data_IF_932083502850
#
_entry.id   IF_932083502850
#
_cell.length_a   1.000
_cell.length_b   1.000
_cell.length_c   1.000
_cell.angle_alpha   90.00
_cell.angle_beta   90.00
_cell.angle_gamma   90.00
#
_symmetry.space_group_name_H-M   'P 1'
#
loop_
_entity.id
_entity.type
_entity.pdbx_description
1 polymer ?
#
# COMPACT_ATOMS: atom_id res chain seq x y z
N UNK A 1 -6.04 10.62 -11.83
CA UNK A 1 -4.87 10.41 -10.77
C UNK A 1 -3.95 10.24 -11.70
N UNK A 2 -2.97 10.58 -11.37
CA UNK A 2 -1.58 10.12 -12.13
C UNK A 2 -1.01 9.10 -12.00
N UNK A 3 -0.85 7.75 -12.98
CA UNK A 3 0.04 6.59 -12.80
C UNK A 3 1.16 6.72 -11.83
N UNK A 4 0.92 5.95 -10.91
CA UNK A 4 2.12 5.99 -9.91
C UNK A 4 3.09 4.90 -10.23
N UNK A 5 3.61 4.32 -11.28
CA UNK A 5 4.28 3.07 -11.63
C UNK A 5 5.34 2.79 -10.76
N UNK A 6 5.13 1.32 -10.42
CA UNK A 6 6.45 0.71 -9.33
C UNK A 6 6.64 -0.56 -9.79
N UNK A 7 5.08 -1.49 -9.87
CA UNK A 7 5.81 -3.08 -10.02
C UNK A 7 5.99 -3.03 -11.18
N UNK A 8 7.60 -3.50 -12.11
CA UNK A 8 6.94 -4.07 -13.53
C UNK A 8 7.74 -5.70 -13.35
N UNK A 9 6.54 -6.13 -14.39
CA UNK A 9 7.65 -7.37 -15.14
C UNK A 9 7.94 -7.47 -16.51
N UNK A 10 8.87 -7.96 -16.74
CA UNK A 10 8.78 -9.03 -18.10
C UNK A 10 8.53 -9.80 -18.77
N UNK A 11 7.48 -10.26 -19.62
CA UNK A 11 6.94 -11.23 -20.41
C UNK A 11 7.25 -11.01 -21.44
N UNK A 12 7.76 -12.52 -22.14
CA UNK A 12 7.99 -11.97 -24.11
C UNK A 12 8.33 -10.81 -24.35
N UNK A 13 7.29 -10.51 -25.49
CA UNK A 13 7.72 -8.99 -25.83
C UNK A 13 6.91 -7.99 -25.50
N UNK A 14 6.50 -8.00 -24.26
CA UNK A 14 5.68 -6.99 -23.55
C UNK A 14 6.32 -7.04 -21.99
N UNK A 15 5.99 -5.50 -21.24
CA UNK A 15 6.40 -5.09 -20.39
C UNK A 15 4.98 -4.77 -19.48
N UNK A 16 4.68 -5.33 -18.35
CA UNK A 16 3.89 -5.31 -17.51
C UNK A 16 3.73 -3.99 -16.77
N UNK A 17 3.32 -3.41 -16.30
CA UNK A 17 3.45 -2.15 -15.61
C UNK A 17 2.49 -1.69 -14.32
N UNK A 18 2.43 -2.05 -12.65
CA UNK A 18 1.52 -1.97 -12.45
C UNK A 18 1.91 0.02 -11.66
N UNK A 19 0.59 -0.15 -11.88
CA UNK A 19 0.26 1.64 -10.94
C UNK A 19 -0.35 1.58 -9.58
N UNK A 20 0.73 1.77 -8.24
CA UNK A 20 0.19 2.39 -7.06
C UNK A 20 -0.71 3.10 -7.25
N UNK A 21 -1.48 4.02 -7.81
CA UNK A 21 -2.26 5.05 -8.02
C UNK A 21 -3.57 4.78 -8.19
N UNK A 22 -3.73 4.04 -9.69
CA UNK A 22 -4.97 3.58 -10.30
C UNK A 22 -5.51 2.49 -10.12
N UNK A 23 -4.63 1.71 -9.56
CA UNK A 23 -4.65 0.01 -9.34
C UNK A 23 -4.67 -0.58 -10.40
N UNK A 24 -4.47 -0.70 -11.59
CA UNK A 24 -4.06 -0.99 -13.11
C UNK A 24 -3.03 -1.63 -13.47
N UNK A 25 -2.87 -2.11 -14.41
CA UNK A 25 -1.76 -2.96 -15.18
C UNK A 25 -1.77 -2.77 -16.20
N UNK A 26 -0.88 -1.87 -16.89
CA UNK A 26 -0.70 -1.28 -18.51
C UNK A 26 0.29 -2.38 -18.67
N UNK A 27 -0.11 -3.34 -19.96
CA UNK A 27 0.78 -4.07 -20.64
C UNK A 27 1.72 -3.19 -22.15
N UNK A 28 2.54 -3.29 -22.27
CA UNK A 28 3.32 -1.74 -22.59
C UNK A 28 4.20 -3.08 -24.14
N UNK A 29 4.28 -2.35 -25.12
CA UNK A 29 5.35 -2.60 -25.68
C UNK A 29 7.09 -3.22 -25.34
N UNK A 30 7.52 -4.13 -25.75
CA UNK A 30 8.96 -3.65 -25.09
C UNK A 30 9.75 -2.84 -26.02
N UNK A 31 9.74 -2.87 -27.42
CA UNK A 31 10.08 -2.21 -28.37
C UNK A 31 10.36 -0.66 -28.62
N UNK A 32 8.89 0.18 -28.04
CA UNK A 32 8.63 1.09 -28.16
C UNK A 32 8.11 1.71 -27.09
N UNK A 33 7.50 1.16 -26.07
CA UNK A 33 6.74 1.30 -25.11
C UNK A 33 5.40 1.43 -25.17
N UNK A 34 4.51 1.29 -26.78
CA UNK A 34 3.34 1.86 -26.54
C UNK A 34 2.46 0.76 -25.91
N UNK A 35 1.13 1.19 -25.69
CA UNK A 35 0.21 0.51 -24.98
C UNK A 35 -0.29 -0.36 -25.61
N UNK A 36 -0.21 -1.17 -25.39
CA UNK A 36 -1.05 -2.80 -25.68
C UNK A 36 -2.29 -2.92 -25.11
N UNK A 37 -2.39 -2.87 -23.74
CA UNK A 37 -3.72 -3.22 -23.03
C UNK A 37 -3.79 -2.60 -21.83
N UNK A 38 -4.54 -2.17 -20.87
CA UNK A 38 -4.61 -1.94 -20.08
C UNK A 38 -5.71 -3.09 -18.58
N UNK A 39 -5.35 -3.47 -18.10
CA UNK A 39 -6.02 -4.87 -17.09
C UNK A 39 -5.94 -4.23 -16.02
N UNK A 40 -7.43 -4.65 -15.33
CA UNK A 40 -7.72 -4.44 -14.13
C UNK A 40 -8.77 -5.21 -14.08
N UNK A 41 -9.03 -5.57 -12.73
CA UNK A 41 -10.58 -6.60 -12.10
C UNK A 41 -11.78 -5.80 -12.30
N UNK A 42 -12.65 -5.95 -12.71
CA UNK A 42 -14.13 -5.43 -12.61
C UNK A 42 -15.27 -6.49 -12.03
N UNK A 43 -16.38 -6.17 -12.15
CA UNK A 43 -17.59 -6.88 -11.58
C UNK A 43 -17.55 -8.30 -11.86
N UNK A 44 -17.39 -9.04 -11.17
CA UNK A 44 -17.33 -10.71 -11.68
C UNK A 44 -16.63 -11.07 -11.47
N UNK A 45 -15.38 -10.59 -11.37
CA UNK A 45 -14.10 -11.30 -11.37
C UNK A 45 -14.21 -12.43 -10.27
N UNK A 46 -13.03 -13.37 -10.45
CA UNK A 46 -12.74 -14.39 -9.52
C UNK A 46 -12.26 -13.80 -8.36
N UNK A 47 -12.86 -13.81 -7.07
CA UNK A 47 -11.61 -13.76 -6.21
C UNK A 47 -11.91 -15.28 -5.09
N UNK A 48 -11.03 -15.62 -4.36
CA UNK A 48 -10.60 -16.85 -3.90
C UNK A 48 -10.29 -16.44 -2.78
N UNK A 49 -11.16 -16.82 -1.13
CA UNK A 49 -10.39 -16.37 0.14
C UNK A 49 -10.71 -15.05 0.42
N UNK A 50 -10.29 -15.05 1.64
CA UNK A 50 -10.33 -13.43 2.93
C UNK A 50 -12.22 -13.00 2.43
N UNK A 51 -12.06 -12.28 2.93
CA UNK A 51 -13.45 -11.66 3.54
C UNK A 51 -14.26 -10.86 2.42
N UNK A 52 -13.85 -10.90 1.18
CA UNK A 52 -14.13 -9.76 0.26
C UNK A 52 -14.61 -10.96 -0.96
N UNK A 53 -14.44 -12.64 -1.29
CA UNK A 53 -15.06 -13.31 -1.99
C UNK A 53 -16.49 -13.28 -2.30
N UNK A 54 -17.09 -13.05 -1.39
CA UNK A 54 -18.33 -13.15 -1.62
C UNK A 54 -19.29 -12.17 -2.07
N UNK A 55 -18.57 -11.12 -2.45
CA UNK A 55 -18.70 -9.60 -2.45
C UNK A 55 -18.10 -9.19 -4.60
N UNK A 56 -17.73 -10.05 -4.82
CA UNK A 56 -16.97 -10.69 -6.43
C UNK A 56 -17.79 -9.48 -7.57
N UNK A 57 -18.96 -9.49 -7.62
CA UNK A 57 -20.23 -8.77 -8.23
C UNK A 57 -19.77 -7.21 -8.10
N UNK A 58 -18.94 -6.49 -6.75
CA UNK A 58 -19.12 -5.42 -6.24
C UNK A 58 -17.59 -4.93 -6.53
N UNK A 59 -16.97 -5.79 -7.53
CA UNK A 59 -15.47 -4.87 -7.80
C UNK A 59 -15.48 -3.57 -8.16
N UNK A 60 -14.93 -2.81 -8.11
CA UNK A 60 -14.82 -1.83 -8.35
C UNK A 60 -13.85 -1.11 -10.07
N UNK A 61 -12.77 -2.06 -9.46
CA UNK A 61 -11.35 -1.99 -9.65
C UNK A 61 -9.69 -2.71 -9.28
N UNK A 62 -8.56 -2.72 -9.35
CA UNK A 62 -7.63 -3.17 -8.79
C UNK A 62 -7.87 -1.74 -7.70
N UNK A 63 -6.39 -2.18 -6.90
CA UNK A 63 -5.74 -1.89 -5.69
C UNK A 63 -4.70 -2.46 -5.27
N UNK A 64 -3.79 -1.09 -5.40
CA UNK A 64 -1.93 -1.08 -5.08
C UNK A 64 -1.18 -2.22 -5.81
N UNK A 65 -0.93 -2.83 -7.24
CA UNK A 65 -0.20 -3.59 -7.86
C UNK A 65 1.42 -3.31 -7.34
N UNK A 66 1.34 -4.28 -6.27
CA UNK A 66 2.92 -3.98 -5.66
C UNK A 66 4.20 -4.65 -5.68
N UNK A 67 3.96 -6.01 -6.48
CA UNK A 67 5.21 -6.30 -7.15
C UNK A 67 4.69 -7.32 -8.21
N UNK A 68 5.34 -7.48 -9.33
CA UNK A 68 4.74 -8.46 -10.03
C UNK A 68 6.19 -9.48 -10.61
N UNK A 69 6.13 -11.00 -11.22
CA UNK A 69 6.92 -11.81 -11.20
C UNK A 69 6.30 -12.83 -12.52
N UNK A 70 6.63 -13.06 -13.55
CA UNK A 70 6.03 -13.10 -14.78
C UNK A 70 6.27 -14.92 -14.85
N UNK A 71 5.72 -15.72 -14.95
CA UNK A 71 5.61 -17.38 -15.21
C UNK A 71 5.32 -17.33 -16.90
N UNK A 72 6.28 -17.91 -17.72
CA UNK A 72 6.29 -17.57 -18.85
C UNK A 72 6.20 -19.31 -19.24
N UNK A 73 6.43 -20.26 -18.43
CA UNK A 73 5.95 -21.74 -18.46
C UNK A 73 4.38 -21.68 -18.23
N UNK A 74 3.87 -21.22 -17.48
CA UNK A 74 2.39 -20.77 -16.53
C UNK A 74 1.74 -20.04 -17.78
N UNK A 75 2.21 -19.47 -18.79
CA UNK A 75 1.82 -18.07 -19.33
C UNK A 75 0.94 -17.04 -18.80
N UNK A 76 1.60 -16.61 -17.63
CA UNK A 76 0.76 -15.64 -16.75
C UNK A 76 1.73 -14.76 -16.07
N UNK A 77 1.55 -13.47 -15.37
CA UNK A 77 2.11 -12.71 -14.77
C UNK A 77 1.22 -12.82 -12.91
N UNK A 78 2.12 -13.04 -12.31
CA UNK A 78 1.34 -12.91 -10.98
C UNK A 78 1.84 -11.44 -10.05
N UNK A 79 0.88 -11.17 -9.80
CA UNK A 79 1.16 -10.00 -9.21
C UNK A 79 0.45 -9.08 -7.53
N UNK A 80 1.23 -9.46 -6.79
CA UNK A 80 1.05 -9.10 -5.04
C UNK A 80 0.15 -7.81 -5.70
N UNK A 81 -0.93 -7.18 -4.65
CA UNK A 81 -1.55 -6.36 -4.91
C UNK A 81 -2.33 -6.27 -2.94
N UNK A 82 -2.93 -5.36 -3.06
CA UNK A 82 -3.95 -4.70 -1.68
C UNK A 82 -5.20 -5.23 -2.17
N UNK A 83 -5.56 -5.77 -3.15
CA UNK A 83 -6.56 -6.75 -3.89
C UNK A 83 -7.50 -5.99 -4.77
N UNK A 84 -8.61 -6.39 -5.19
CA UNK A 84 -9.55 -6.07 -6.23
C UNK A 84 -10.27 -4.83 -5.15
N UNK A 85 -10.66 -3.51 -5.44
CA UNK A 85 -11.58 -2.87 -4.94
C UNK A 85 -12.73 -3.26 -4.85
N UNK A 86 -13.61 -3.73 -3.86
CA UNK A 86 -14.53 -3.97 -3.50
C UNK A 86 -15.36 -2.90 -2.99
N UNK A 87 -16.33 -2.50 -3.27
CA UNK A 87 -17.42 -1.76 -2.82
C UNK A 87 -17.92 -1.09 -3.63
N UNK A 88 -19.14 0.39 -2.51
CA UNK A 88 -19.21 -0.25 -2.07
C UNK A 88 -20.25 -1.45 -1.54
N UNK A 89 -19.65 -2.40 -0.16
CA UNK A 89 -20.63 -4.08 -0.15
C UNK A 89 -21.97 -3.68 0.17
N UNK A 90 -23.09 -4.44 -0.27
CA UNK A 90 -24.24 -4.22 0.58
C UNK A 90 -24.08 -4.40 2.06
N UNK A 91 -23.65 -4.83 2.94
CA UNK A 91 -23.95 -5.29 4.59
C UNK A 91 -22.91 -4.25 5.11
N UNK A 92 -21.71 -3.58 4.68
CA UNK A 92 -21.19 -2.78 5.68
C UNK A 92 -21.05 -1.43 4.58
N UNK A 93 -21.41 -1.13 3.88
CA UNK A 93 -21.77 -0.42 2.76
C UNK A 93 -19.73 0.66 2.92
N UNK A 94 -18.88 -0.58 2.56
CA UNK A 94 -17.41 -0.19 3.00
C UNK A 94 -16.92 -0.66 1.58
N UNK A 95 -15.62 0.33 1.32
CA UNK A 95 -14.73 -0.58 0.62
C UNK A 95 -13.61 -1.48 1.44
N UNK A 96 -13.96 -2.78 1.15
CA UNK A 96 -13.08 -3.65 1.78
C UNK A 96 -11.69 -4.26 0.71
N UNK A 97 -10.56 -4.10 1.71
CA UNK A 97 -9.24 -4.37 1.09
C UNK A 97 -9.46 -6.50 1.07
N UNK A 98 -8.48 -6.44 0.37
CA UNK A 98 -8.28 -8.15 0.26
C UNK A 98 -6.82 -8.72 -0.01
N UNK A 99 -5.97 -8.64 0.78
CA UNK A 99 -4.62 -7.85 0.31
C UNK A 99 -4.39 -9.84 -0.42
N UNK A 100 -3.52 -9.79 -1.49
CA UNK A 100 -3.42 -11.18 -1.98
C UNK A 100 -2.22 -11.04 -3.14
N UNK A 101 -2.74 -12.43 -3.79
CA UNK A 101 -1.86 -12.10 -5.61
C UNK A 101 -2.86 -12.64 -6.69
N UNK A 102 -2.93 -11.52 -7.38
CA UNK A 102 -3.89 -11.66 -8.93
C UNK A 102 -2.78 -12.10 -9.81
N UNK A 103 -3.93 -13.29 -10.32
CA UNK A 103 -3.13 -13.79 -11.60
C UNK A 103 -3.68 -13.32 -12.93
N UNK A 104 -3.00 -12.62 -13.96
CA UNK A 104 -3.30 -11.88 -15.29
C UNK A 104 -2.46 -12.81 -16.04
N UNK A 105 -3.35 -13.07 -16.93
CA UNK A 105 -3.18 -13.39 -18.73
C UNK A 105 -3.03 -12.77 -19.62
N UNK A 106 -1.14 -12.04 -19.71
CA UNK A 106 -0.96 -10.99 -20.40
C UNK A 106 -1.43 -11.10 -21.95
N UNK A 107 -1.60 -12.31 -22.61
CA UNK A 107 -1.63 -12.91 -23.75
C UNK A 107 -3.25 -12.17 -24.59
N UNK A 108 -3.69 -11.94 -22.98
CA UNK A 108 -5.40 -11.95 -23.75
C UNK A 108 -5.92 -10.31 -22.40
N UNK A 109 -4.62 -9.57 -22.01
CA UNK A 109 -5.03 -8.68 -21.32
C UNK A 109 -6.06 -8.69 -20.26
N UNK A 110 -6.19 -10.13 -19.69
CA UNK A 110 -7.08 -10.84 -19.12
C UNK A 110 -6.62 -10.30 -17.55
N UNK A 111 -7.32 -9.99 -16.16
CA UNK A 111 -7.18 -10.39 -14.92
C UNK A 111 -7.77 -11.59 -14.82
N UNK A 112 -7.35 -12.91 -14.62
CA UNK A 112 -8.16 -14.03 -14.40
C UNK A 112 -8.58 -14.26 -13.07
N UNK A 113 -7.70 -13.71 -11.96
CA UNK A 113 -8.52 -13.93 -10.85
C UNK A 113 -7.60 -13.22 -9.32
N UNK A 114 -8.39 -13.10 -8.22
CA UNK A 114 -7.08 -12.95 -7.21
C UNK A 114 -7.30 -13.80 -5.97
N UNK A 115 -6.35 -14.24 -5.54
CA UNK A 115 -6.58 -14.85 -4.59
C UNK A 115 -6.20 -14.35 -2.98
N UNK A 116 -6.97 -13.60 -2.58
CA UNK A 116 -7.00 -13.41 -1.09
C UNK A 116 -6.49 -14.22 -0.29
N UNK A 117 -5.81 -13.37 0.64
CA UNK A 117 -5.44 -13.74 1.95
C UNK A 117 -6.19 -13.55 3.41
N UNK A 118 -7.17 -12.73 3.13
CA UNK A 118 -7.91 -12.34 4.69
C UNK A 118 -7.11 -11.36 5.43
N UNK A 119 -5.98 -11.37 5.81
CA UNK A 119 -5.57 -10.56 6.67
C UNK A 119 -3.91 -9.91 6.02
N UNK A 120 -3.25 -9.04 6.57
CA UNK A 120 -2.05 -8.34 6.44
C UNK A 120 -1.79 -7.98 4.74
N UNK A 121 -0.85 -7.65 4.70
CA UNK A 121 -0.24 -6.93 3.50
C UNK A 121 0.96 -7.51 2.65
N UNK A 122 0.48 -8.14 1.09
CA UNK A 122 1.60 -8.40 0.70
C UNK A 122 1.82 -7.43 -0.32
N UNK A 123 3.53 -7.63 0.08
CA UNK A 123 4.47 -6.71 -0.45
C UNK A 123 5.45 -7.69 -2.09
N UNK A 124 6.49 -8.02 -1.49
CA UNK A 124 7.23 -8.41 -3.05
C UNK A 124 7.36 -10.36 -3.04
N UNK A 125 7.36 -10.13 -4.44
CA UNK A 125 6.89 -12.00 -4.79
C UNK A 125 8.23 -12.10 -5.41
N UNK A 126 8.47 -13.47 -5.44
CA UNK A 126 9.49 -14.45 -6.14
C UNK A 126 8.79 -15.95 -6.67
N UNK A 127 9.20 -16.15 -7.81
CA UNK A 127 9.15 -17.35 -8.45
C UNK A 127 9.99 -18.29 -8.39
N UNK A 128 9.61 -19.37 -8.43
CA UNK A 128 10.45 -20.87 -8.45
C UNK A 128 9.32 -21.40 -9.82
N UNK A 129 9.92 -20.94 -10.81
CA UNK A 129 9.12 -21.42 -12.20
C UNK A 129 9.72 -23.07 -12.79
N UNK A 130 10.57 -23.38 -12.34
CA UNK A 130 10.97 -25.03 -12.26
C UNK A 130 9.70 -25.31 -11.43
N UNK A 131 9.54 -25.77 -10.42
CA UNK A 131 8.94 -26.00 -9.13
C UNK A 131 7.59 -25.67 -9.23
N UNK A 132 6.93 -24.79 -9.72
CA UNK A 132 6.00 -23.99 -9.90
C UNK A 132 5.16 -23.51 -8.59
N UNK A 133 6.34 -22.76 -7.60
CA UNK A 133 6.22 -22.20 -6.24
C UNK A 133 6.41 -20.54 -6.38
N UNK A 134 5.72 -20.50 -5.67
CA UNK A 134 5.24 -18.51 -5.83
C UNK A 134 5.56 -18.39 -4.47
N UNK A 135 6.40 -17.52 -4.05
CA UNK A 135 6.76 -16.64 -2.73
C UNK A 135 5.84 -15.52 -2.36
N UNK A 136 5.47 -14.97 -1.52
CA UNK A 136 4.86 -13.90 -0.90
C UNK A 136 4.91 -13.37 -0.08
N UNK A 137 5.77 -11.95 0.23
CA UNK A 137 6.24 -11.23 1.51
C UNK A 137 4.76 -11.26 1.96
N UNK A 138 4.67 -11.03 3.68
CA UNK A 138 3.28 -10.60 3.59
C UNK A 138 4.02 -9.56 5.43
N UNK A 139 4.43 -7.63 4.88
CA UNK A 139 4.90 -7.06 5.59
C UNK A 139 4.00 -6.60 6.88
N UNK A 140 2.62 -6.83 7.15
CA UNK A 140 1.59 -6.69 7.91
C UNK A 140 1.65 -7.55 8.92
N UNK A 141 2.04 -8.80 9.13
CA UNK A 141 1.83 -10.21 9.68
C UNK A 141 3.43 -10.79 9.70
N UNK A 142 4.50 -10.17 9.18
CA UNK A 142 5.66 -10.58 9.43
C UNK A 142 6.29 -12.23 8.68
N UNK A 143 5.28 -12.21 7.53
CA UNK A 143 5.44 -13.42 7.25
C UNK A 143 5.54 -14.07 5.92
N UNK A 144 6.24 -15.09 5.15
CA UNK A 144 6.55 -15.53 4.06
C UNK A 144 5.52 -16.25 3.75
N UNK A 145 4.59 -16.39 2.65
CA UNK A 145 3.67 -17.80 1.83
C UNK A 145 4.32 -18.01 1.08
N UNK A 146 4.26 -19.51 1.07
CA UNK A 146 4.73 -20.57 0.03
C UNK A 146 3.25 -20.89 -0.74
N UNK A 147 3.32 -20.49 -2.03
CA UNK A 147 2.14 -21.18 -2.94
C UNK A 147 2.28 -21.47 -4.15
N UNK A 148 1.69 -22.88 -4.23
CA UNK A 148 1.38 -23.43 -5.47
C UNK A 148 1.15 -22.65 -6.85
N UNK A 149 1.66 -22.04 -7.59
CA UNK A 149 1.81 -21.65 -8.44
C UNK A 149 0.75 -22.03 -9.69
N UNK A 150 0.56 -23.17 -9.81
CA UNK A 150 0.33 -24.55 -10.69
C UNK A 150 -1.10 -23.72 -10.47
N UNK A 151 -2.05 -24.34 -8.76
CA UNK A 151 -2.54 -24.64 -8.73
C UNK A 151 -3.79 -22.77 -8.54
N UNK A 152 -3.15 -21.46 -8.46
CA UNK A 152 -3.61 -20.57 -8.95
C UNK A 152 -3.57 -20.32 -10.16
N UNK A 153 -3.48 -21.05 -10.97
CA UNK A 153 -4.02 -20.86 -12.53
C UNK A 153 -4.96 -21.61 -12.89
N UNK A 154 -5.08 -23.25 -12.45
CA UNK A 154 -5.72 -24.18 -12.99
C UNK A 154 -7.15 -23.78 -12.75
N UNK A 155 -7.55 -23.20 -11.55
CA UNK A 155 -9.06 -22.71 -11.60
C UNK A 155 -9.51 -22.50 -9.64
N UNK A 156 -10.46 -22.17 -9.13
CA UNK A 156 -11.07 -21.86 -8.36
C UNK A 156 -10.65 -22.26 -7.22
N UNK A 157 -11.10 -23.82 -7.59
CA UNK A 157 -11.14 -24.80 -6.45
C UNK A 157 -9.64 -25.16 -5.57
N UNK A 158 -9.08 -25.17 -6.72
CA UNK A 158 -7.46 -25.64 -6.51
C UNK A 158 -6.62 -23.97 -5.97
N UNK A 159 -6.75 -22.96 -6.41
CA UNK A 159 -6.30 -21.92 -5.87
C UNK A 159 -6.78 -21.23 -4.43
N UNK A 160 -8.08 -21.84 -4.23
CA UNK A 160 -8.48 -21.84 -2.76
C UNK A 160 -7.53 -22.78 -1.67
N UNK A 161 -6.45 -23.61 -2.24
CA UNK A 161 -5.67 -24.66 -1.51
C UNK A 161 -4.35 -24.49 -1.46
N UNK A 162 -3.95 -23.36 -2.68
CA UNK A 162 -2.89 -22.83 -2.92
C UNK A 162 -1.66 -22.65 -1.98
N UNK A 163 -2.20 -22.04 -1.16
CA UNK A 163 -1.26 -21.72 0.26
C UNK A 163 -0.78 -23.05 0.51
N UNK A 164 0.37 -23.27 0.74
CA UNK A 164 1.04 -24.49 0.85
C UNK A 164 1.47 -24.32 2.29
N UNK A 165 2.25 -22.89 2.88
CA UNK A 165 3.23 -22.96 4.26
C UNK A 165 3.05 -21.19 4.56
N UNK A 166 2.91 -21.20 5.73
CA UNK A 166 3.14 -19.57 6.13
C UNK A 166 4.32 -20.00 6.81
N UNK A 167 5.65 -19.30 6.53
CA UNK A 167 6.81 -18.89 7.36
C UNK A 167 6.47 -18.28 8.06
N UNK A 168 6.72 -18.09 9.18
CA UNK A 168 7.19 -17.18 10.41
C UNK A 168 8.34 -16.65 10.44
N UNK A 169 8.46 -15.13 10.30
CA UNK A 169 10.60 -14.58 10.28
C UNK A 169 9.96 -13.66 11.33
N UNK A 170 10.50 -14.28 12.04
CA UNK A 170 10.74 -14.20 13.71
C UNK A 170 11.93 -12.75 14.00
N UNK A 171 10.98 -11.82 14.61
CA UNK A 171 12.04 -10.39 14.64
C UNK A 171 13.48 -11.45 15.69
N UNK A 172 15.12 -10.35 15.33
CA UNK A 172 15.99 -11.23 16.10
C UNK A 172 15.90 -10.46 17.51
N UNK A 173 16.48 -11.09 18.27
CA UNK A 173 16.27 -10.83 19.88
C UNK A 173 16.71 -9.37 20.25
N UNK A 174 15.91 -8.93 21.26
CA UNK A 174 16.00 -7.74 21.22
C UNK A 174 15.61 -6.44 20.91
N UNK A 175 14.76 -7.05 19.36
CA UNK A 175 14.15 -5.91 18.81
C UNK A 175 12.79 -5.35 19.62
N UNK A 176 12.98 -4.23 19.67
CA UNK A 176 11.86 -3.70 20.57
C UNK A 176 10.57 -4.00 19.69
N UNK A 177 9.54 -3.93 20.43
CA UNK A 177 8.39 -4.69 20.26
C UNK A 177 7.25 -3.40 20.45
N UNK A 178 5.88 -3.17 19.87
CA UNK A 178 4.75 -2.47 19.83
C UNK A 178 4.51 -2.04 21.58
N UNK A 179 4.19 -3.73 21.88
CA UNK A 179 3.90 -4.10 23.25
C UNK A 179 3.84 -5.22 23.74
N UNK A 180 4.18 -5.57 24.73
CA UNK A 180 4.39 -6.47 25.40
C UNK A 180 3.97 -7.69 25.26
N UNK A 181 5.04 -9.03 24.83
CA UNK A 181 5.03 -10.94 24.50
C UNK A 181 3.63 -11.08 24.77
N UNK A 182 3.02 -10.90 25.67
CA UNK A 182 1.73 -11.01 26.11
C UNK A 182 0.35 -10.44 25.18
N UNK A 183 0.84 -9.48 24.62
CA UNK A 183 -0.18 -8.63 23.68
C UNK A 183 -0.52 -9.41 22.28
N UNK A 184 0.59 -10.67 21.99
CA UNK A 184 0.65 -10.83 20.97
C UNK A 184 -0.11 -12.28 21.00
N UNK A 185 -0.11 -13.29 19.23
CA UNK A 185 -1.25 -14.36 19.27
C UNK A 185 -2.15 -14.52 20.41
N UNK A 186 -3.12 -13.45 20.91
CA UNK A 186 -4.50 -13.92 21.95
C UNK A 186 -5.08 -12.86 21.41
N UNK A 187 -6.48 -13.50 21.46
CA UNK A 187 -7.66 -12.65 20.69
C UNK A 187 -7.97 -12.35 19.29
N UNK A 188 -7.40 -13.28 18.65
CA UNK A 188 -7.09 -13.52 17.13
C UNK A 188 -6.26 -11.82 16.75
N UNK A 189 -5.40 -11.57 17.17
CA UNK A 189 -4.19 -10.86 16.91
C UNK A 189 -2.95 -11.20 16.48
N UNK A 190 -2.14 -10.67 15.11
CA UNK A 190 -0.99 -11.33 14.70
C UNK A 190 -0.18 -11.74 16.08
N UNK A 191 1.31 -12.57 15.89
CA UNK A 191 2.15 -12.43 16.53
C UNK A 191 3.21 -11.82 16.39
N UNK A 192 4.34 -11.83 17.15
CA UNK A 192 5.39 -10.65 16.95
C UNK A 192 6.26 -10.93 15.99
N UNK A 193 6.34 -11.71 15.12
CA UNK A 193 6.74 -11.65 13.29
C UNK A 193 6.52 -10.10 13.14
N UNK A 194 5.18 -9.67 13.21
CA UNK A 194 4.83 -8.39 12.84
C UNK A 194 6.07 -7.46 12.42
N UNK A 195 7.04 -7.28 13.28
CA UNK A 195 7.94 -6.56 13.91
C UNK A 195 9.00 -6.62 12.65
N UNK A 196 9.42 -7.83 11.81
CA UNK A 196 10.26 -8.10 10.82
C UNK A 196 9.78 -7.41 9.83
N UNK A 197 8.56 -7.18 9.30
CA UNK A 197 8.12 -6.73 7.75
C UNK A 197 8.41 -7.43 6.70
N UNK A 198 8.53 -8.21 6.51
CA UNK A 198 8.94 -9.18 5.14
C UNK A 198 8.52 -8.09 3.71
N UNK A 199 9.52 -7.57 3.25
CA UNK A 199 9.26 -6.56 1.81
C UNK A 199 9.50 -7.46 0.77
N UNK A 200 10.82 -7.53 0.20
CA UNK A 200 11.21 -7.83 -0.96
C UNK A 200 11.61 -9.54 -0.87
N UNK A 201 11.61 -10.05 -1.86
CA UNK A 201 12.16 -11.59 -2.07
C UNK A 201 13.11 -11.76 -3.02
N UNK A 202 14.39 -12.63 -2.70
CA UNK A 202 15.12 -12.80 -4.38
C UNK A 202 15.37 -14.39 -3.59
N UNK A 203 14.91 -15.44 -4.60
CA UNK A 203 15.22 -16.59 -5.20
C UNK A 203 16.69 -16.86 -5.44
N UNK A 204 17.28 -17.43 -4.82
CA UNK A 204 18.74 -18.08 -5.36
C UNK A 204 18.61 -19.25 -6.78
N UNK A 205 19.61 -18.93 -7.59
CA UNK A 205 19.55 -19.67 -9.04
C UNK A 205 19.65 -20.81 -8.96
N UNK A 206 19.94 -21.91 -7.79
CA UNK A 206 19.43 -22.99 -7.38
C UNK A 206 18.01 -23.71 -7.02
N UNK A 207 17.68 -22.88 -6.54
CA UNK A 207 15.98 -23.01 -6.12
C UNK A 207 16.16 -23.32 -4.58
N UNK A 208 17.20 -23.37 -4.16
CA UNK A 208 17.45 -23.64 -2.43
C UNK A 208 16.92 -22.79 -1.62
N UNK A 209 17.18 -21.80 -1.90
CA UNK A 209 17.69 -20.76 -0.71
C UNK A 209 17.02 -19.27 -1.20
N UNK A 210 16.04 -19.02 -0.41
CA UNK A 210 14.73 -17.41 -0.64
C UNK A 210 15.74 -16.72 0.72
N UNK A 211 15.64 -15.48 -0.02
CA UNK A 211 16.39 -14.65 0.61
C UNK A 211 15.15 -13.40 1.17
N UNK A 212 15.03 -13.07 1.97
CA UNK A 212 14.03 -11.70 2.72
C UNK A 212 14.26 -10.79 2.98
N UNK A 213 14.27 -9.31 2.49
CA UNK A 213 14.62 -8.68 2.95
C UNK A 213 13.04 -7.64 4.11
N UNK A 214 14.05 -7.64 5.40
CA UNK A 214 13.07 -7.43 6.52
C UNK A 214 12.99 -5.82 6.72
N UNK A 215 12.19 -4.95 6.42
CA UNK A 215 11.99 -3.56 6.34
C UNK A 215 12.29 -2.87 7.69
N UNK A 216 12.03 -3.78 8.38
CA UNK A 216 12.23 -2.80 9.95
C UNK A 216 12.67 -3.41 11.31
N UNK A 217 13.41 -4.56 10.86
CA UNK A 217 14.40 -5.55 11.97
C UNK A 217 15.88 -5.06 10.90
N UNK A 218 15.47 -4.74 9.37
CA UNK A 218 16.73 -4.11 8.53
C UNK A 218 18.15 -5.46 8.83
N UNK A 219 17.27 -6.94 8.43
CA UNK A 219 17.84 -7.71 8.60
C UNK A 219 17.18 -8.46 7.04
N UNK A 220 18.07 -9.15 6.00
CA UNK A 220 17.73 -10.64 5.60
C UNK A 220 17.84 -11.74 6.22
N UNK A 221 16.57 -12.32 6.03
CA UNK A 221 16.78 -13.57 6.36
C UNK A 221 16.62 -14.30 5.30
N UNK A 222 17.51 -15.79 5.63
CA UNK A 222 17.72 -16.54 4.69
C UNK A 222 16.95 -17.93 4.91
N UNK A 223 16.11 -18.55 4.04
CA UNK A 223 15.27 -18.78 4.37
C UNK A 223 15.30 -20.40 3.22
N UNK A 224 15.83 -21.97 3.75
CA UNK A 224 15.94 -22.81 3.08
C UNK A 224 14.44 -23.32 2.79
N UNK A 225 14.10 -23.24 1.19
CA UNK A 225 12.96 -23.80 0.38
C UNK A 225 13.14 -25.03 -0.19
N UNK A 226 13.93 -26.07 -0.17
CA UNK A 226 13.99 -27.65 -0.81
C UNK A 226 12.96 -27.93 -0.56
N UNK A 227 12.68 -28.16 0.46
CA UNK A 227 11.20 -28.87 0.74
C UNK A 227 9.99 -27.93 1.09
N UNK A 228 10.36 -26.52 0.34
CA UNK A 228 8.76 -25.61 0.10
C UNK A 228 7.64 -26.54 -0.30
N UNK A 229 7.74 -27.19 -1.16
CA UNK A 229 6.54 -28.10 -1.71
C UNK A 229 5.72 -28.73 -0.78
N UNK A 230 6.66 -29.51 -0.08
CA UNK A 230 6.12 -30.05 1.21
C UNK A 230 6.00 -29.32 2.59
N UNK A 231 5.39 -28.00 2.22
CA UNK A 231 5.47 -27.28 3.70
C UNK A 231 6.67 -27.16 4.53
N UNK A 232 7.70 -27.18 4.53
CA UNK A 232 8.91 -27.47 5.44
C UNK A 232 9.96 -26.35 5.00
N UNK A 233 9.43 -25.34 4.27
CA UNK A 233 10.50 -24.33 4.27
C UNK A 233 10.80 -23.46 5.73
N UNK A 234 11.73 -23.20 6.32
CA UNK A 234 12.01 -22.35 6.98
C UNK A 234 12.94 -21.70 7.36
N UNK A 235 13.46 -20.38 8.02
CA UNK A 235 14.37 -19.30 8.17
C UNK A 235 15.45 -20.31 9.12
N UNK A 236 16.40 -20.08 8.62
CA UNK A 236 17.96 -20.70 8.88
C UNK A 236 18.93 -19.49 9.70
N UNK A 237 18.52 -18.09 9.43
CA UNK A 237 19.63 -17.53 9.76
C UNK A 237 18.90 -15.98 9.47
N UNK A 238 19.02 -14.93 9.93
CA UNK A 238 19.58 -13.71 9.62
C UNK A 238 20.06 -12.48 9.42
N UNK A 239 20.91 -11.68 8.50
CA UNK A 239 21.80 -11.36 8.31
C UNK A 239 21.39 -9.79 8.35
N UNK A 240 22.23 -9.09 9.16
CA UNK A 240 21.67 -7.34 9.47
C UNK A 240 22.82 -7.13 8.22
N UNK A 241 21.67 -6.03 7.70
CA UNK A 241 22.28 -4.83 6.85
C UNK A 241 22.65 -3.87 7.02
N UNK A 242 22.07 -3.35 8.23
CA UNK A 242 21.57 -2.21 9.27
C UNK A 242 21.95 -2.71 10.87
N UNK A 243 23.10 -2.00 11.56
CA UNK A 243 23.19 -2.48 12.93
C UNK A 243 22.71 -1.16 13.83
N UNK A 244 22.49 -0.09 13.09
CA UNK A 244 22.06 1.40 14.07
C UNK A 244 20.71 1.65 14.49
N UNK A 245 20.98 1.42 15.85
CA UNK A 245 19.25 1.74 16.19
C UNK A 245 18.75 2.90 16.26
N UNK A 246 19.46 4.36 15.59
CA UNK A 246 18.79 5.70 16.06
C UNK A 246 17.15 5.55 15.36
N UNK A 247 16.42 6.48 16.12
CA UNK A 247 14.99 6.51 16.50
C UNK A 247 14.70 5.30 16.54
N UNK A 248 14.46 4.61 17.09
CA UNK A 248 13.59 3.57 17.60
C UNK A 248 12.80 3.49 17.69
N UNK A 249 11.97 5.31 18.08
CA UNK A 249 10.27 5.36 18.59
C UNK A 249 9.78 5.34 16.61
N UNK A 250 10.47 6.07 16.13
CA UNK A 250 9.65 6.18 14.40
C UNK A 250 9.53 4.80 14.49
N UNK A 251 10.83 3.88 14.15
CA UNK A 251 11.17 2.73 13.76
C UNK A 251 9.24 1.85 14.22
N UNK A 252 9.27 1.78 15.50
CA UNK A 252 7.75 0.93 16.23
C UNK A 252 6.66 2.00 15.41
N UNK A 253 6.87 3.27 15.58
CA UNK A 253 6.09 4.00 14.37
C UNK A 253 5.77 3.33 13.16
N UNK A 254 6.65 2.93 12.35
CA UNK A 254 6.85 2.45 11.25
C UNK A 254 6.44 0.68 11.19
N UNK A 255 6.19 0.40 12.26
CA UNK A 255 5.86 -0.99 12.52
C UNK A 255 4.08 -0.78 12.41
N UNK A 256 3.90 -0.11 13.10
CA UNK A 256 1.99 0.05 13.41
C UNK A 256 1.97 0.65 12.18
N UNK A 257 2.31 1.51 11.30
CA UNK A 257 2.11 2.00 10.13
C UNK A 257 1.68 0.94 9.04
N UNK A 258 1.94 -0.15 9.06
CA UNK A 258 2.07 -1.40 8.02
C UNK A 258 1.46 -2.52 8.33
N UNK A 259 1.52 -2.12 10.45
CA UNK A 259 0.64 -3.82 10.79
C UNK A 259 -0.48 -3.85 10.60
N UNK A 260 -0.95 -5.12 10.53
CA UNK A 260 -2.22 -5.39 10.54
C UNK A 260 -2.46 -6.43 12.45
N UNK A 261 -2.55 -5.78 12.96
CA UNK A 261 -2.18 -6.52 14.26
C UNK A 261 -3.30 -7.39 14.55
N UNK A 262 -4.65 -6.73 14.24
CA UNK A 262 -6.00 -7.34 14.17
C UNK A 262 -6.39 -8.18 13.54
N UNK A 263 -5.54 -8.56 12.01
CA UNK A 263 -5.78 -9.56 11.60
C UNK A 263 -7.03 -9.46 10.34
N UNK A 264 -7.61 -8.11 10.24
CA UNK A 264 -8.73 -7.41 9.50
C UNK A 264 -8.09 -7.36 8.22
N UNK A 265 -7.29 -7.46 7.82
CA UNK A 265 -6.74 -6.80 6.20
C UNK A 265 -6.57 -5.44 5.83
N UNK A 266 -6.33 -4.65 7.38
CA UNK A 266 -6.42 -3.26 7.13
C UNK A 266 -5.13 -2.81 7.88
N UNK A 267 -4.52 -1.91 7.26
CA UNK A 267 -3.49 -1.15 7.35
C UNK A 267 -3.33 0.32 7.19
N UNK A 268 -3.12 0.90 7.68
CA UNK A 268 -2.66 2.47 7.91
C UNK A 268 -2.36 2.93 6.26
N UNK A 269 -1.14 2.14 5.56
CA UNK A 269 -0.55 1.55 4.18
C UNK A 269 -1.49 1.30 3.47
N UNK A 270 -2.57 0.22 3.24
CA UNK A 270 -3.65 0.18 2.67
C UNK A 270 -4.10 0.97 2.31
N UNK A 271 -4.45 2.14 3.03
CA UNK A 271 -5.25 3.48 2.95
C UNK A 271 -4.52 5.00 1.84
N UNK A 272 -2.86 4.92 3.09
CA UNK A 272 -2.35 5.69 2.74
C UNK A 272 -1.06 5.15 2.30
N UNK A 273 -1.02 4.55 0.51
CA UNK A 273 0.13 3.93 0.43
C UNK A 273 1.45 4.84 -0.06
N UNK A 274 2.72 4.03 1.18
CA UNK A 274 3.62 5.40 1.00
C UNK A 274 3.82 6.25 1.67
N UNK A 275 2.60 6.72 2.33
CA UNK A 275 2.27 7.59 3.11
C UNK A 275 1.41 9.08 1.98
N UNK A 276 1.59 8.59 0.94
CA UNK A 276 0.29 9.11 -0.20
C UNK A 276 -1.14 8.57 -0.01
N UNK A 277 -1.92 9.59 -1.41
CA UNK A 277 -3.15 8.91 -1.17
C UNK A 277 -3.20 7.42 -1.85
N UNK A 278 -4.07 6.57 -1.43
CA UNK A 278 -4.70 5.47 -1.87
C UNK A 278 -6.07 5.50 -2.48
N UNK A 279 -6.28 6.79 -2.72
CA UNK A 279 -7.42 7.01 -4.17
C UNK A 279 -8.99 7.13 -3.47
N UNK A 280 -9.71 6.57 -4.20
CA UNK A 280 -11.18 6.70 -3.51
C UNK A 280 -11.24 5.71 -2.93
N UNK A 281 -12.73 6.27 -1.67
CA UNK A 281 -13.07 5.62 -0.49
C UNK A 281 -14.55 5.90 -0.37
N UNK A 282 -15.42 4.79 -0.13
CA UNK A 282 -16.67 5.85 0.41
C UNK A 282 -16.86 5.43 1.96
N UNK A 283 -17.62 6.69 2.40
CA UNK A 283 -18.04 6.26 3.94
C UNK A 283 -19.60 5.87 4.14
N UNK A 284 -19.90 5.04 5.49
CA UNK A 284 -20.59 4.65 5.75
C UNK A 284 -22.29 5.06 5.84
N UNK A 285 -22.89 6.22 5.17
CA UNK A 285 -23.72 6.90 4.90
C UNK A 285 -24.76 6.88 3.95
N UNK A 286 -26.27 8.01 4.17
CA UNK A 286 -26.79 7.34 3.40
C UNK A 286 -27.70 9.15 3.04
N UNK A 287 -27.22 9.48 2.02
CA UNK A 287 -26.42 8.95 0.65
C UNK A 287 -25.07 8.85 0.33
N UNK A 288 -24.26 7.59 0.05
CA UNK A 288 -22.90 7.27 0.67
C UNK A 288 -22.13 8.63 -0.30
N UNK A 289 -20.99 8.90 0.87
CA UNK A 289 -20.45 10.11 0.54
C UNK A 289 -18.92 9.28 0.02
N UNK A 290 -18.76 9.80 -0.98
CA UNK A 290 -17.05 9.69 -1.58
C UNK A 290 -16.34 10.01 -0.47
N UNK A 291 -14.85 9.58 -0.27
CA UNK A 291 -13.84 10.14 0.43
C UNK A 291 -12.92 9.82 -0.35
N UNK A 292 -11.53 10.52 -0.16
CA UNK A 292 -10.63 10.57 -0.81
C UNK A 292 -9.54 10.12 0.36
N UNK A 293 -8.62 9.15 0.48
CA UNK A 293 -7.46 9.03 1.31
C UNK A 293 -6.55 10.13 1.40
N UNK A 294 -6.56 11.10 2.09
CA UNK A 294 -5.57 12.49 1.88
C UNK A 294 -3.72 12.03 1.78
N UNK A 295 -3.27 12.65 1.33
CA UNK A 295 -1.62 12.51 1.98
C UNK A 295 -1.29 12.51 2.84
N UNK A 296 -0.88 11.68 3.57
CA UNK A 296 -0.05 12.23 5.21
C UNK A 296 1.19 13.13 4.61
N UNK A 297 2.11 12.59 3.41
CA UNK A 297 3.22 13.50 3.16
C UNK A 297 3.10 14.74 3.37
N UNK A 298 3.89 15.35 4.06
CA UNK A 298 4.16 17.10 4.67
C UNK A 298 2.53 17.62 5.40
N UNK A 299 2.13 16.26 6.09
CA UNK A 299 0.89 16.65 6.82
C UNK A 299 0.92 16.98 8.10
N UNK A 300 2.19 16.74 8.95
CA UNK A 300 2.66 18.00 10.23
C UNK A 300 2.25 18.93 10.02
N UNK A 301 2.55 19.83 8.53
CA UNK A 301 2.65 21.56 8.76
C UNK A 301 1.20 21.96 8.51
N UNK A 302 0.38 21.39 8.19
CA UNK A 302 -0.93 20.96 7.87
C UNK A 302 -2.27 21.07 8.27
N UNK A 303 -2.33 21.15 9.91
CA UNK A 303 -3.84 20.74 10.63
C UNK A 303 -4.16 22.05 10.28
N UNK A 304 -5.67 21.98 10.64
CA UNK A 304 -6.69 20.90 11.13
C UNK A 304 -6.93 19.60 10.24
N UNK A 305 -7.20 18.29 10.56
CA UNK A 305 -7.33 17.19 9.73
C UNK A 305 -8.55 16.99 9.56
N UNK A 306 -8.93 16.27 8.54
CA UNK A 306 -10.40 15.89 7.99
C UNK A 306 -11.17 17.28 6.92
N UNK A 307 -12.14 16.44 6.30
CA UNK A 307 -12.98 17.76 6.06
C UNK A 307 -14.56 17.14 6.21
N UNK A 308 -15.35 17.78 6.63
CA UNK A 308 -14.99 19.20 7.68
C UNK A 308 -13.84 19.15 8.57
N UNK A 309 -13.39 19.69 8.98
CA UNK A 309 -11.84 19.53 10.14
C UNK A 309 -12.56 19.28 11.19
N UNK A 310 -11.51 18.12 11.46
CA UNK A 310 -12.37 17.87 12.97
C UNK A 310 -11.50 17.13 14.32
N UNK A 311 -9.70 16.91 13.72
CA UNK A 311 -8.99 16.77 14.70
C UNK A 311 -7.98 17.84 14.61
N UNK A 312 -7.46 18.37 15.42
CA UNK A 312 -6.36 19.34 14.91
C UNK A 312 -4.59 19.03 15.45
N UNK A 313 -4.54 17.90 15.87
CA UNK A 313 -3.04 17.00 15.83
C UNK A 313 -2.70 15.80 15.27
N UNK A 314 -1.82 14.92 14.88
CA UNK A 314 -1.60 13.86 14.41
C UNK A 314 -1.84 13.55 15.53
N UNK A 315 -1.71 13.27 16.48
CA UNK A 315 -1.71 12.28 17.84
C UNK A 315 -3.16 12.20 17.81
N UNK A 316 -4.31 13.06 18.16
CA UNK A 316 -5.00 13.35 18.24
C UNK A 316 -6.14 12.22 17.25
N UNK A 317 -5.41 12.95 15.65
CA UNK A 317 -6.29 11.91 14.49
C UNK A 317 -5.53 10.62 14.75
N UNK A 318 -4.88 9.93 15.17
CA UNK A 318 -4.02 8.65 15.32
C UNK A 318 -4.60 7.97 16.22
N UNK A 319 -4.83 8.41 17.70
CA UNK A 319 -5.71 7.80 18.51
C UNK A 319 -7.27 7.85 17.87
N UNK A 320 -7.93 8.68 17.12
CA UNK A 320 -9.20 8.46 17.07
C UNK A 320 -9.45 7.89 15.76
N UNK A 321 -8.44 7.32 14.66
CA UNK A 321 -8.25 6.61 13.84
C UNK A 321 -7.93 5.10 14.12
N UNK A 322 -7.15 5.12 15.76
CA UNK A 322 -6.71 3.78 15.99
C UNK A 322 -7.73 2.63 16.54
N UNK A 323 -8.74 3.91 17.27
CA UNK A 323 -9.75 3.11 17.88
C UNK A 323 -10.75 2.97 17.41
N UNK A 324 -11.17 3.17 15.69
CA UNK A 324 -12.01 2.74 15.18
C UNK A 324 -11.99 1.36 15.13
N UNK A 325 -13.38 0.65 15.01
CA UNK A 325 -13.36 -0.71 15.02
C UNK A 325 -12.60 -1.70 13.71
N UNK A 326 -12.30 -0.95 12.62
CA UNK A 326 -11.38 -1.74 11.92
C UNK A 326 -9.98 -2.03 11.98
N UNK A 327 -9.28 -1.37 13.01
CA UNK A 327 -8.01 -1.38 13.98
C UNK A 327 -8.11 -2.07 15.27
N UNK A 328 -9.22 -1.77 15.53
CA UNK A 328 -9.73 -2.09 17.31
C UNK A 328 -9.85 -3.73 17.25
N UNK A 329 -8.31 -3.93 17.74
CA UNK A 329 -7.91 -4.92 18.46
C UNK A 329 -6.83 -5.49 19.36
N UNK A 330 -6.07 -4.52 20.17
CA UNK A 330 -7.29 -3.75 21.08
C UNK A 330 -7.45 -1.98 20.48
N UNK A 331 -7.63 -1.03 21.23
CA UNK A 331 -6.98 0.39 21.03
C UNK A 331 -5.74 0.89 21.18
N UNK A 332 -5.18 1.53 20.55
CA UNK A 332 -4.13 1.88 20.64
C UNK A 332 -3.41 2.59 21.60
N UNK A 333 -2.43 2.17 22.41
CA UNK A 333 -1.40 2.32 23.86
C UNK A 333 -1.55 3.79 23.74
N UNK A 334 -0.79 5.07 24.92
CA UNK A 334 -0.57 6.19 24.63
C UNK A 334 0.75 5.87 23.31
N UNK A 335 1.78 5.05 23.88
CA UNK A 335 3.20 4.84 23.20
C UNK A 335 3.02 4.70 22.28
N UNK A 336 1.96 3.99 21.59
CA UNK A 336 2.22 3.43 20.13
C UNK A 336 1.17 4.60 19.65
N UNK A 337 0.45 5.35 19.57
CA UNK A 337 -0.09 6.56 19.40
C UNK A 337 1.13 7.80 19.31
N UNK A 338 1.70 7.82 20.28
CA UNK A 338 3.00 8.93 19.79
C UNK A 338 4.08 8.61 19.38
N UNK A 339 4.54 7.13 18.95
CA UNK A 339 5.17 6.21 17.93
C UNK A 339 4.72 6.72 16.44
N UNK A 340 3.25 6.33 16.23
CA UNK A 340 2.97 5.75 15.02
C UNK A 340 2.67 7.66 14.62
N UNK A 341 2.17 8.28 15.75
CA UNK A 341 2.09 10.06 14.77
C UNK A 341 3.67 10.84 15.06
N UNK A 342 4.60 10.23 15.45
CA UNK A 342 5.66 10.17 15.23
C UNK A 342 6.42 9.55 13.71
N UNK A 343 6.37 8.72 13.18
CA UNK A 343 6.71 8.32 12.11
C UNK A 343 5.36 9.12 10.82
N UNK A 344 4.28 9.45 10.92
CA UNK A 344 3.66 10.22 9.95
C UNK A 344 3.91 11.52 10.31
N UNK A 345 4.76 12.43 11.27
CA UNK A 345 5.24 13.18 11.10
C UNK A 345 6.19 13.57 10.53
N UNK A 346 7.17 12.59 10.03
CA UNK A 346 8.52 12.49 9.29
C UNK A 346 8.10 11.61 7.58
N UNK A 347 6.84 11.54 7.52
CA UNK A 347 6.47 11.62 6.27
C UNK A 347 6.41 13.03 5.31
N UNK A 348 7.80 12.88 4.39
CA UNK A 348 7.87 14.67 3.96
C UNK A 348 7.55 14.33 2.66
N UNK A 349 6.91 15.76 1.75
CA UNK A 349 6.92 15.75 0.29
C UNK A 349 8.12 15.19 -0.43
N UNK A 350 8.66 14.37 -1.32
CA UNK A 350 9.45 14.54 -2.26
C UNK A 350 9.61 15.80 -2.96
N UNK A 351 11.33 15.79 -3.70
CA UNK A 351 11.74 16.95 -4.75
C UNK A 351 10.73 17.00 -5.54
N UNK A 352 10.46 18.30 -5.66
CA UNK A 352 9.74 18.27 -7.55
C UNK A 352 10.24 18.15 -8.40
N UNK A 353 10.09 16.80 -8.80
CA UNK A 353 11.22 16.54 -10.02
C UNK A 353 11.37 17.79 -11.49
N UNK A 354 10.65 18.78 -11.54
CA UNK A 354 10.29 19.77 -11.85
C UNK A 354 11.25 21.33 -11.68
N UNK A 355 12.25 21.06 -10.96
CA UNK A 355 13.17 22.20 -10.33
C UNK A 355 14.85 21.29 -10.91
N UNK A 356 15.47 22.76 -11.13
CA UNK A 356 17.25 22.61 -11.67
C UNK A 356 17.76 22.06 -9.94
N UNK A 357 19.02 21.70 -10.74
CA UNK A 357 20.35 21.34 -9.58
C UNK A 357 20.07 21.88 -8.68
N UNK A 358 19.75 23.08 -8.38
CA UNK A 358 19.85 24.75 -7.62
C UNK A 358 18.26 24.78 -7.07
N UNK A 359 18.04 23.79 -7.24
CA UNK A 359 16.38 24.58 -6.63
C UNK A 359 15.20 24.79 -7.24
N UNK A 360 15.63 25.90 -8.39
CA UNK A 360 15.07 26.96 -9.13
C UNK A 360 13.97 26.50 -10.02
N UNK A 361 13.15 27.02 -10.18
CA UNK A 361 12.16 26.18 -11.43
C UNK A 361 12.90 26.38 -12.50
N UNK A 362 12.80 25.17 -13.49
CA UNK A 362 12.97 25.05 -14.63
C UNK A 362 12.39 26.02 -15.77
N UNK A 363 13.02 26.31 -16.41
CA UNK A 363 12.68 27.41 -17.71
C UNK A 363 11.44 27.03 -18.52
N UNK A 364 11.61 25.62 -18.88
CA UNK A 364 10.39 24.92 -19.25
C UNK A 364 10.20 23.90 -19.13
N UNK A 365 8.81 23.46 -19.03
CA UNK A 365 8.32 21.97 -19.27
C UNK A 365 7.70 21.37 -19.52
N UNK A 366 7.89 20.13 -20.40
CA UNK A 366 6.74 19.21 -21.18
C UNK A 366 6.05 18.74 -20.90
N UNK A 367 4.62 19.26 -20.94
CA UNK A 367 3.00 19.09 -20.78
C UNK A 367 2.87 17.38 -20.83
N UNK A 368 1.69 16.83 -20.30
CA UNK A 368 1.50 15.55 -20.56
C UNK A 368 0.46 15.43 -21.78
N UNK A 369 0.33 16.46 -22.69
CA UNK A 369 0.17 16.48 -23.74
C UNK A 369 0.68 16.79 -25.17
N UNK A 370 2.45 17.43 -24.33
CA UNK A 370 3.82 17.59 -25.35
C UNK A 370 3.23 18.83 -25.44
N UNK A 371 2.58 19.95 -25.17
CA UNK A 371 2.78 21.24 -25.10
C UNK A 371 4.27 21.62 -24.18
N UNK A 372 4.92 22.93 -24.47
CA UNK A 372 5.92 23.38 -23.34
C UNK A 372 5.20 24.08 -22.74
N UNK A 373 5.18 24.10 -21.43
CA UNK A 373 4.83 25.10 -20.40
C UNK A 373 5.99 25.95 -19.95
N UNK A 374 5.63 26.93 -19.24
CA UNK A 374 6.81 27.79 -18.45
C UNK A 374 6.79 28.28 -17.20
N UNK A 375 6.80 27.48 -16.19
CA UNK A 375 6.64 27.46 -14.34
C UNK A 375 6.81 29.23 -13.96
N UNK A 376 7.92 30.13 -14.75
CA UNK A 376 7.56 31.43 -14.22
C UNK A 376 6.53 32.19 -14.22
N UNK A 377 6.57 31.79 -15.70
CA UNK A 377 4.73 32.25 -16.19
C UNK A 377 3.37 31.71 -15.34
N UNK A 378 3.56 30.83 -15.16
CA UNK A 378 2.55 30.02 -14.42
C UNK A 378 2.50 30.44 -12.89
N UNK A 379 3.68 30.71 -12.58
CA UNK A 379 3.76 31.48 -11.02
C UNK A 379 3.23 33.20 -11.26
N UNK A 380 3.43 33.74 -12.20
CA UNK A 380 3.82 35.11 -12.57
C UNK A 380 1.31 35.48 -12.71
N UNK A 381 0.69 33.93 -12.92
CA UNK A 381 -0.75 33.86 -13.21
C UNK A 381 -1.20 33.55 -11.88
N UNK A 382 -0.65 32.32 -11.01
CA UNK A 382 -1.09 32.22 -9.88
C UNK A 382 -0.91 33.22 -9.00
N UNK A 383 -0.06 34.12 -8.47
CA UNK A 383 0.37 34.73 -7.71
C UNK A 383 -0.59 35.98 -8.02
N UNK A 384 -0.91 36.79 -9.55
CA UNK A 384 -1.29 37.62 -10.34
C UNK A 384 -2.80 37.42 -10.43
N UNK A 385 -2.99 37.36 -11.70
CA UNK A 385 -4.76 37.69 -12.40
C UNK A 385 -5.64 36.15 -11.76
N UNK A 386 -5.01 35.49 -11.65
CA UNK A 386 -5.36 33.94 -10.95
C UNK A 386 -6.14 34.28 -9.99
N UNK A 387 -5.35 35.09 -8.60
CA UNK A 387 -5.84 35.04 -7.50
C UNK A 387 -5.96 34.14 -6.77
N UNK A 388 -4.87 32.71 -7.21
CA UNK A 388 -5.12 31.33 -6.30
C UNK A 388 -4.64 31.93 -5.03
N UNK A 389 -3.52 32.68 -4.55
CA UNK A 389 -3.31 33.40 -3.47
C UNK A 389 -3.70 33.66 -2.21
N UNK A 390 -5.20 34.26 -2.35
CA UNK A 390 -6.42 34.19 -1.73
C UNK A 390 -6.61 33.23 -1.03
N UNK A 391 -6.44 31.83 -1.45
CA UNK A 391 -7.09 30.81 -0.61
C UNK A 391 -5.91 29.85 -0.86
N UNK A 392 -4.89 30.16 -1.37
CA UNK A 392 -3.20 29.64 -1.27
C UNK A 392 -2.46 30.02 -1.08
N UNK A 393 -2.08 30.53 0.30
CA UNK A 393 -0.78 31.70 0.47
C UNK A 393 0.55 30.72 0.96
N UNK A 394 1.55 31.09 0.10
CA UNK A 394 2.75 30.16 1.13
C UNK A 394 2.89 30.74 1.79
N UNK A 395 3.80 29.45 3.06
CA UNK A 395 4.31 28.92 2.46
C UNK A 395 3.83 27.45 2.24
N UNK A 396 2.60 27.61 2.74
CA UNK A 396 2.13 26.18 3.08
C UNK A 396 0.85 25.95 1.85
N UNK A 397 0.56 27.08 1.08
CA UNK A 397 -0.76 26.59 0.05
C UNK A 397 -1.83 25.85 0.43
N UNK A 398 -1.98 27.13 1.47
CA UNK A 398 -2.91 26.14 2.44
C UNK A 398 -4.02 27.69 3.32
N UNK A 399 -4.78 28.01 3.72
CA UNK A 399 -5.38 28.70 4.59
C UNK A 399 -6.07 28.03 6.39
N UNK A 400 -6.40 26.71 5.68
CA UNK A 400 -6.41 25.31 6.83
C UNK A 400 -6.20 25.86 8.14
N UNK A 401 -4.98 26.31 8.28
CA UNK A 401 -4.67 26.92 9.51
C UNK A 401 -5.12 28.33 10.54
N UNK A 402 -5.25 29.14 9.36
CA UNK A 402 -5.69 30.38 10.24
C UNK A 402 -7.05 30.66 10.83
N UNK A 403 -7.07 30.60 12.06
CA UNK A 403 -8.21 30.66 12.88
C UNK A 403 -8.70 32.13 12.02
N UNK A 404 -10.04 31.89 11.97
CA UNK A 404 -10.71 33.41 11.74
C UNK A 404 -10.35 34.72 12.60
N UNK A 405 -10.15 35.70 11.97
CA UNK A 405 -10.18 36.67 12.55
C UNK A 405 -11.50 37.34 12.75
N UNK A 406 -11.66 37.03 14.04
CA UNK A 406 -13.25 37.39 14.95
C UNK A 406 -14.42 37.09 14.29
N UNK A 407 -15.27 36.17 14.86
CA UNK A 407 -16.34 35.69 15.21
C UNK A 407 -16.33 34.71 16.14
N UNK A 408 -17.37 35.51 17.02
CA UNK A 408 -18.09 34.35 17.91
C UNK A 408 -19.08 33.30 17.23
N UNK A 409 -19.58 31.94 17.63
CA UNK A 409 -20.23 31.73 17.31
C UNK A 409 -21.00 31.66 16.13
N UNK A 410 -21.08 30.65 15.21
CA UNK A 410 -22.09 30.52 14.24
C UNK A 410 -21.96 30.60 12.84
N UNK A 411 -20.64 30.83 12.31
CA UNK A 411 -19.74 31.19 10.96
C UNK A 411 -18.72 30.11 10.11
N UNK A 412 -19.05 28.95 10.96
CA UNK A 412 -18.60 27.57 9.73
C UNK A 412 -18.60 27.92 8.25
N UNK A 413 -20.05 28.52 7.85
CA UNK A 413 -20.50 28.49 6.70
C UNK A 413 -19.83 29.68 5.44
N UNK A 414 -19.10 30.60 5.98
CA UNK A 414 -18.27 31.36 4.76
C UNK A 414 -17.12 31.06 4.21
N UNK A 415 -16.80 29.68 4.59
CA UNK A 415 -15.27 29.33 3.48
C UNK A 415 -15.99 28.61 1.99
N UNK A 416 -17.07 28.81 1.66
CA UNK A 416 -17.91 28.08 0.61
C UNK A 416 -17.69 29.27 -0.63
N UNK A 417 -16.56 30.31 -0.48
CA UNK A 417 -16.54 31.31 -1.86
C UNK A 417 -15.63 30.96 -2.73
N UNK A 418 -14.63 30.05 -2.26
CA UNK A 418 -13.55 29.34 -2.54
C UNK A 418 -13.90 27.88 -3.28
N UNK A 419 -14.74 27.58 -4.33
CA UNK A 419 -14.85 26.48 -4.97
C UNK A 419 -15.09 26.48 -6.25
#
# INVERSE_FOLDING_TARGET
MDPNPRALARWKDLLAVGSLQTGQLELLRQEDGALVSTVAPGPGVSIVGGNTERFREQVMGGKAPRFLVASERLGHVFMSSLGPNVGPNPQRMEVSANSGVSVVEPSRGGYVRHRGFGAGGTEGLALDDGAGLLYAADVGLGLVRVLDARALVSGDAPARRAVLQEVAVAPPDGTPRIRPPEDFDVRGRAGEELHSGPSALALSPDARTLYVLNRFTRTVAVVDVREAKAGKARVVRQLPVEASRAQAKRRLGQVLYYADLGRTGITCDGCHIEGHTGGIFYEKTQPNRIYRSTTLRGSRDTPPYFTPASHVSLVDTVRFVGARNRFRNPDPSPSEVEALALFNALLVTPPNPHRGEDGAPLESVVLPDGRVGRPARGRALFEGKGACMTCHPAPLYTLDQDRPRGAGTSRWARRWRCR
#
